data_IF_380695002646
#
_entry.id   IF_380695002646
#
_cell.length_a   1.000
_cell.length_b   1.000
_cell.length_c   1.000
_cell.angle_alpha   90.00
_cell.angle_beta   90.00
_cell.angle_gamma   90.00
#
_symmetry.space_group_name_H-M   'P 1'
#
loop_
_entity.id
_entity.type
_entity.pdbx_description
1 polymer ?
#
# COMPACT_ATOMS: atom_id res chain seq x y z
N UNK A 1 -25.91 -4.39 -13.78
CA UNK A 1 -24.65 -4.79 -14.71
C UNK A 1 -24.06 -5.25 -13.51
N UNK A 2 -23.49 -6.68 -13.84
CA UNK A 2 -22.72 -7.19 -12.83
C UNK A 2 -21.57 -6.93 -12.99
N UNK A 3 -20.73 -6.76 -11.84
CA UNK A 3 -19.08 -6.25 -11.63
C UNK A 3 -18.42 -7.20 -10.80
N UNK A 4 -17.82 -7.46 -11.24
CA UNK A 4 -16.20 -8.35 -10.22
C UNK A 4 -16.07 -7.61 -9.65
N UNK A 5 -15.23 -8.10 -8.23
CA UNK A 5 -14.95 -6.75 -7.47
C UNK A 5 -14.03 -7.71 -6.15
N UNK A 6 -12.98 -7.01 -5.90
CA UNK A 6 -11.65 -7.52 -5.03
C UNK A 6 -12.16 -6.39 -4.10
N UNK A 7 -12.08 -6.74 -3.05
CA UNK A 7 -12.26 -5.68 -1.70
C UNK A 7 -11.91 -6.92 -0.27
N UNK A 8 -11.10 -6.39 0.47
CA UNK A 8 -11.03 -6.76 1.69
C UNK A 8 -11.73 -7.27 2.70
N UNK A 9 -12.14 -7.45 3.81
CA UNK A 9 -12.45 -7.47 5.16
C UNK A 9 -12.37 -6.42 5.75
N UNK A 10 -12.92 -5.09 5.75
CA UNK A 10 -12.81 -3.72 6.56
C UNK A 10 -14.52 -3.80 7.51
N UNK A 11 -14.47 -3.09 8.61
CA UNK A 11 -15.81 -2.67 9.06
C UNK A 11 -15.94 -1.76 8.03
N UNK A 12 -15.67 -0.93 7.11
CA UNK A 12 -16.13 -0.37 5.91
C UNK A 12 -16.40 -1.11 4.95
N UNK A 13 -16.43 -1.94 4.73
CA UNK A 13 -16.87 -3.17 3.82
C UNK A 13 -18.09 -4.05 4.13
N UNK A 14 -18.15 -4.72 5.18
CA UNK A 14 -18.73 -4.89 5.73
C UNK A 14 -20.37 -4.77 5.50
N UNK A 15 -20.95 -3.76 5.05
CA UNK A 15 -22.23 -3.85 4.71
C UNK A 15 -22.56 -3.94 3.23
N UNK A 16 -21.54 -3.63 2.54
CA UNK A 16 -21.64 -4.03 0.99
C UNK A 16 -21.50 -5.78 0.94
N UNK A 17 -20.79 -6.53 1.88
CA UNK A 17 -20.41 -7.58 1.60
C UNK A 17 -21.43 -8.02 1.71
N UNK A 18 -22.23 -7.91 2.83
CA UNK A 18 -23.55 -8.46 3.34
C UNK A 18 -24.59 -8.27 2.50
N UNK A 19 -24.63 -7.43 1.77
CA UNK A 19 -25.69 -6.99 0.63
C UNK A 19 -26.71 -5.99 1.70
N UNK A 20 -26.02 -5.38 2.55
CA UNK A 20 -27.20 -4.13 3.48
C UNK A 20 -27.02 -2.95 2.41
N UNK A 21 -25.87 -2.86 1.84
CA UNK A 21 -25.97 -1.87 0.77
C UNK A 21 -26.22 -1.99 -0.70
N UNK A 22 -27.48 -1.82 -1.30
CA UNK A 22 -27.70 -2.27 -2.71
C UNK A 22 -27.99 -1.30 -4.18
N UNK A 23 -27.42 -1.65 -5.48
CA UNK A 23 -28.27 -0.92 -6.41
C UNK A 23 -28.76 -1.29 -7.12
N UNK A 24 -29.98 -0.35 -7.97
CA UNK A 24 -30.70 -1.11 -9.17
C UNK A 24 -29.98 -0.74 -10.55
N UNK A 25 -28.63 -0.65 -10.38
CA UNK A 25 -27.57 -0.10 -11.31
C UNK A 25 -26.91 -1.00 -11.68
N UNK A 26 -26.50 -1.24 -10.45
CA UNK A 26 -25.35 -3.00 -10.18
C UNK A 26 -25.51 -3.85 -9.36
N UNK A 27 -25.22 -4.99 -9.35
CA UNK A 27 -25.15 -6.47 -8.80
C UNK A 27 -23.23 -6.99 -8.57
N UNK A 28 -23.05 -6.64 -7.40
CA UNK A 28 -21.63 -6.64 -6.88
C UNK A 28 -20.97 -8.39 -7.22
N UNK A 29 -20.04 -8.56 -7.71
CA UNK A 29 -19.48 -10.36 -7.43
C UNK A 29 -18.28 -10.19 -6.57
N UNK A 30 -18.19 -10.81 -5.53
CA UNK A 30 -17.00 -10.46 -4.99
C UNK A 30 -16.34 -11.64 -4.90
N UNK A 31 -14.61 -11.34 -5.58
CA UNK A 31 -13.90 -12.67 -6.05
C UNK A 31 -13.10 -12.77 -4.19
N UNK A 32 -13.01 -14.23 -4.05
CA UNK A 32 -12.48 -14.64 -2.63
C UNK A 32 -10.91 -14.68 -2.98
N UNK A 33 -10.30 -13.46 -2.09
CA UNK A 33 -9.22 -13.46 -1.72
C UNK A 33 -8.41 -13.37 -0.54
N UNK A 34 -8.08 -14.66 -0.16
CA UNK A 34 -7.38 -14.36 1.55
C UNK A 34 -5.86 -14.81 1.97
N UNK A 35 -5.34 -13.47 1.91
CA UNK A 35 -5.17 -12.31 2.13
C UNK A 35 -5.92 -11.49 1.12
N UNK A 36 -6.44 -10.56 0.50
CA UNK A 36 -7.05 -9.40 -0.42
C UNK A 36 -5.63 -9.03 -1.24
N UNK A 37 -4.52 -8.91 -0.73
CA UNK A 37 -3.24 -8.43 -1.79
C UNK A 37 -2.54 -9.41 -2.33
N UNK A 38 -3.25 -10.75 -2.15
CA UNK A 38 -2.87 -12.09 -3.55
C UNK A 38 -3.68 -11.96 -4.92
N UNK A 39 -4.73 -10.93 -4.76
CA UNK A 39 -5.58 -10.68 -6.22
C UNK A 39 -4.72 -9.47 -6.44
N UNK A 40 -4.06 -8.82 -6.16
CA UNK A 40 -3.40 -7.57 -7.03
C UNK A 40 -2.73 -7.61 -8.08
N UNK A 41 -2.36 -8.93 -7.38
CA UNK A 41 -1.18 -8.99 -9.02
C UNK A 41 -2.43 -9.43 -10.33
N UNK A 42 -2.99 -10.64 -9.87
CA UNK A 42 -3.85 -10.99 -11.30
C UNK A 42 -4.70 -9.29 -11.59
N UNK A 43 -5.32 -8.42 -11.14
CA UNK A 43 -5.68 -6.94 -11.42
C UNK A 43 -5.02 -6.19 -12.14
N UNK A 44 -3.28 -6.07 -11.66
CA UNK A 44 -2.22 -5.35 -12.73
C UNK A 44 -1.85 -6.03 -14.07
N UNK A 45 -2.14 -7.58 -13.92
CA UNK A 45 -1.45 -8.10 -14.94
C UNK A 45 -2.58 -8.75 -15.79
N UNK A 46 -3.88 -8.49 -15.39
CA UNK A 46 -4.84 -9.76 -16.29
C UNK A 46 -6.14 -8.58 -15.99
N UNK A 47 -5.86 -7.84 -15.23
CA UNK A 47 -7.39 -6.55 -15.51
C UNK A 47 -8.76 -7.72 -14.83
N UNK A 48 -8.43 -8.67 -14.13
CA UNK A 48 -9.14 -9.96 -13.52
C UNK A 48 -10.67 -9.15 -12.97
N UNK A 49 -10.34 -7.73 -12.44
CA UNK A 49 -11.48 -7.22 -11.97
C UNK A 49 -12.50 -6.23 -12.57
N UNK A 50 -12.94 -5.84 -12.62
CA UNK A 50 -14.05 -4.57 -12.37
C UNK A 50 -13.28 -3.21 -11.72
N UNK A 51 -13.58 -3.59 -10.01
CA UNK A 51 -13.19 -2.91 -9.41
C UNK A 51 -12.61 -3.54 -8.01
N UNK A 52 -11.45 -2.74 -7.58
CA UNK A 52 -10.27 -3.63 -6.86
C UNK A 52 -9.49 -2.65 -6.01
N UNK A 53 -9.95 -3.09 -4.74
CA UNK A 53 -8.81 -2.64 -3.61
C UNK A 53 -7.44 -3.00 -4.12
N UNK A 54 -6.21 -1.81 -4.20
CA UNK A 54 -5.42 -1.92 -4.67
C UNK A 54 -4.05 -0.78 -3.62
N UNK A 55 -2.84 -1.77 -3.91
CA UNK A 55 -2.14 -0.95 -2.45
C UNK A 55 -1.79 0.23 -3.88
N UNK A 56 -1.58 1.43 -3.11
CA UNK A 56 -1.46 2.61 -3.42
C UNK A 56 0.09 2.62 -4.50
N UNK A 57 1.21 1.99 -3.82
CA UNK A 57 2.43 2.12 -4.41
C UNK A 57 2.12 0.95 -5.76
N UNK A 58 1.35 -0.17 -5.75
CA UNK A 58 0.99 -1.05 -7.24
C UNK A 58 0.10 -0.17 -7.44
N UNK A 59 -0.49 0.91 -8.01
CA UNK A 59 -1.47 1.09 -8.62
C UNK A 59 -0.29 2.75 -9.34
N UNK A 60 0.48 3.00 -8.76
CA UNK A 60 1.63 4.28 -9.18
C UNK A 60 2.29 3.71 -10.33
N UNK A 61 2.94 2.18 -9.75
CA UNK A 61 3.96 1.95 -10.46
C UNK A 61 3.03 1.15 -11.63
N UNK A 62 1.30 0.80 -11.86
CA UNK A 62 1.14 0.22 -12.69
C UNK A 62 0.34 1.24 -13.79
N UNK A 63 -0.06 2.66 -13.28
CA UNK A 63 0.02 3.81 -14.38
C UNK A 63 1.24 4.17 -14.93
N UNK A 64 2.61 3.83 -14.30
CA UNK A 64 3.84 4.41 -15.11
C UNK A 64 4.07 3.52 -16.46
N UNK A 65 3.10 2.21 -16.31
CA UNK A 65 3.41 1.10 -17.23
C UNK A 65 1.99 0.88 -18.01
N UNK A 66 1.36 2.05 -18.20
CA UNK A 66 0.04 2.58 -19.08
C UNK A 66 -0.77 1.45 -18.62
N UNK A 67 -1.06 0.83 -17.13
CA UNK A 67 -2.28 -0.54 -17.07
C UNK A 67 -3.65 -0.08 -16.83
N UNK A 68 -4.07 -0.73 -17.85
CA UNK A 68 -5.87 0.05 -17.74
C UNK A 68 -6.70 0.29 -16.71
N UNK A 69 -6.22 0.78 -16.02
CA UNK A 69 -6.93 1.13 -14.35
C UNK A 69 -6.98 2.27 -13.74
N UNK A 70 -7.96 2.97 -13.08
CA UNK A 70 -7.75 4.24 -12.60
C UNK A 70 -8.31 4.67 -10.80
N UNK A 71 -7.79 5.64 -10.43
CA UNK A 71 -7.68 5.62 -8.85
C UNK A 71 -9.34 6.57 -8.82
N UNK A 72 -9.96 4.92 -7.55
CA UNK A 72 -11.18 6.07 -7.25
C UNK A 72 -11.22 6.68 -5.78
N UNK A 73 -11.45 7.98 -5.30
CA UNK A 73 -11.40 8.47 -3.70
C UNK A 73 -12.10 7.68 -2.72
N UNK A 74 -11.28 6.62 -3.06
CA UNK A 74 -12.01 5.71 -1.81
C UNK A 74 -10.46 5.08 -0.85
N UNK A 75 -10.50 5.38 0.00
CA UNK A 75 -8.88 4.99 1.06
C UNK A 75 -9.86 3.44 2.09
N UNK A 76 -9.22 2.73 1.25
CA UNK A 76 -9.29 1.38 1.78
C UNK A 76 -8.58 0.91 3.26
N UNK A 77 -7.74 1.48 3.66
CA UNK A 77 -6.19 0.98 4.80
C UNK A 77 -4.86 2.35 4.82
N UNK A 78 -5.52 2.79 5.76
CA UNK A 78 -3.94 3.91 6.01
C UNK A 78 -3.90 3.65 7.26
N UNK A 79 -2.60 3.66 7.86
CA UNK A 79 -1.79 3.12 9.08
C UNK A 79 -0.44 4.01 8.62
N UNK A 80 0.31 4.41 10.29
CA UNK A 80 1.43 4.22 10.15
C UNK A 80 2.29 3.37 10.72
N UNK A 81 3.46 3.47 9.90
CA UNK A 81 4.80 2.23 9.19
C UNK A 81 5.43 1.77 10.78
N UNK A 82 5.81 2.62 11.26
CA UNK A 82 6.92 2.32 12.50
C UNK A 82 7.04 1.26 13.07
N UNK A 83 6.02 0.77 13.31
CA UNK A 83 5.93 -0.71 14.10
C UNK A 83 5.96 -2.00 13.01
N UNK A 84 6.96 -1.91 11.45
CA UNK A 84 6.78 -2.77 10.47
C UNK A 84 8.48 -2.87 10.62
N UNK A 85 9.26 -2.43 11.11
CA UNK A 85 10.41 -2.86 11.18
C UNK A 85 11.44 -3.24 12.46
N UNK A 86 11.40 -4.21 11.96
CA UNK A 86 11.97 -5.06 12.92
C UNK A 86 13.81 -5.39 12.75
N UNK A 87 14.72 -6.10 13.52
CA UNK A 87 15.83 -5.97 13.81
C UNK A 87 16.06 -7.29 14.94
N UNK A 88 17.17 -7.84 14.03
CA UNK A 88 18.07 -9.38 15.03
C UNK A 88 18.69 -8.17 15.65
N UNK A 89 18.63 -8.52 17.19
CA UNK A 89 19.42 -7.54 18.42
C UNK A 89 20.46 -8.05 18.20
N UNK A 90 21.17 -9.53 17.97
CA UNK A 90 22.83 -9.52 17.63
C UNK A 90 23.31 -8.45 16.07
N UNK A 91 22.37 -8.08 15.21
CA UNK A 91 22.84 -7.23 14.02
C UNK A 91 23.44 -5.77 14.60
N UNK A 92 23.54 -5.23 15.89
CA UNK A 92 24.09 -4.28 16.43
C UNK A 92 23.65 -3.02 16.24
N UNK A 93 21.92 -2.71 15.68
CA UNK A 93 21.32 -1.77 15.26
C UNK A 93 20.77 -1.42 16.88
N UNK A 94 21.20 0.12 16.70
CA UNK A 94 20.49 0.71 17.96
C UNK A 94 19.34 2.17 17.34
N UNK A 95 19.14 2.41 15.76
CA UNK A 95 18.22 3.07 15.38
C UNK A 95 18.67 3.25 13.41
N UNK A 96 17.80 3.98 13.14
CA UNK A 96 17.71 3.89 11.87
C UNK A 96 18.94 4.23 11.05
N UNK A 97 19.75 4.68 11.24
CA UNK A 97 21.31 5.13 10.26
C UNK A 97 22.50 3.72 10.60
N UNK A 98 22.21 3.01 11.47
CA UNK A 98 22.59 1.34 11.64
C UNK A 98 22.25 0.54 11.07
N UNK A 99 20.91 0.93 9.50
CA UNK A 99 20.57 0.19 8.55
C UNK A 99 21.58 0.24 7.38
N UNK A 100 23.02 1.10 7.66
CA UNK A 100 23.96 0.87 6.23
C UNK A 100 24.68 0.33 6.63
N UNK A 101 25.12 -0.50 5.61
CA UNK A 101 25.73 -1.73 5.02
C UNK A 101 25.43 -2.85 5.95
N UNK A 102 24.05 -2.95 6.15
CA UNK A 102 23.29 -4.25 6.79
C UNK A 102 22.45 -4.65 5.66
N UNK A 103 22.20 -5.98 5.76
CA UNK A 103 20.77 -6.35 5.14
C UNK A 103 19.98 -6.21 4.97
N UNK A 104 19.32 -6.13 4.47
CA UNK A 104 18.01 -5.60 4.99
C UNK A 104 16.82 -6.46 4.38
N UNK A 105 15.50 -7.44 4.55
CA UNK A 105 14.91 -8.38 4.11
C UNK A 105 13.66 -7.06 3.82
N UNK A 106 12.31 -7.14 2.80
CA UNK A 106 11.33 -6.85 2.58
C UNK A 106 11.21 -8.09 1.57
N UNK A 107 9.62 -8.26 1.90
CA UNK A 107 8.55 -8.52 0.96
C UNK A 107 8.78 -8.63 -0.60
N UNK A 108 8.66 -7.71 -1.11
CA UNK A 108 8.96 -7.16 -1.83
C UNK A 108 9.25 -6.17 -2.27
N UNK A 109 10.41 -5.13 -3.10
CA UNK A 109 11.23 -4.15 -2.76
C UNK A 109 9.81 -2.71 -3.44
N UNK A 110 8.92 -3.45 -4.41
CA UNK A 110 7.79 -2.90 -4.53
C UNK A 110 6.46 -2.25 -3.19
N UNK A 111 6.79 -3.38 -2.32
CA UNK A 111 5.38 -2.95 -1.12
C UNK A 111 5.53 -1.34 -0.51
N UNK A 112 4.06 -1.23 -0.84
CA UNK A 112 3.89 0.26 -0.24
C UNK A 112 3.98 0.49 1.36
N UNK A 113 4.29 -0.64 2.28
CA UNK A 113 4.70 -0.42 3.31
C UNK A 113 6.61 -0.45 3.58
N UNK A 114 6.99 -0.92 2.70
CA UNK A 114 8.46 -1.16 2.34
C UNK A 114 8.64 0.55 1.77
N UNK A 115 7.60 1.09 0.65
CA UNK A 115 7.92 2.41 0.37
C UNK A 115 8.09 3.53 1.04
N UNK A 116 6.91 3.85 2.13
CA UNK A 116 6.69 4.67 3.23
C UNK A 116 7.73 4.29 4.14
N UNK A 117 8.46 3.33 4.49
CA UNK A 117 9.67 3.27 5.42
C UNK A 117 10.74 3.66 4.83
N UNK A 118 11.30 3.17 3.75
CA UNK A 118 12.54 3.90 3.43
C UNK A 118 12.25 5.32 3.17
N UNK A 119 11.01 5.61 2.50
CA UNK A 119 10.97 7.10 2.29
C UNK A 119 11.21 8.04 3.79
N UNK A 120 10.55 7.33 4.71
CA UNK A 120 10.54 7.79 5.81
C UNK A 120 12.11 7.93 6.62
N UNK A 121 13.27 6.70 6.52
CA UNK A 121 14.02 6.65 6.47
C UNK A 121 15.17 7.43 6.12
N UNK A 122 15.14 8.07 4.89
CA UNK A 122 15.64 8.88 3.96
C UNK A 122 15.31 9.90 3.96
N UNK A 123 14.43 10.46 4.77
CA UNK A 123 14.19 12.05 4.52
C UNK A 123 13.84 12.20 6.09
N UNK A 124 13.55 11.42 6.92
CA UNK A 124 13.57 12.05 8.12
C UNK A 124 14.69 11.37 9.75
N UNK A 125 15.14 10.59 8.74
CA UNK A 125 16.28 9.93 9.85
C UNK A 125 17.65 10.34 8.95
N UNK A 126 18.04 10.47 7.43
CA UNK A 126 18.98 10.85 6.65
C UNK A 126 19.89 9.15 6.69
N UNK A 127 18.81 8.52 6.02
CA UNK A 127 19.46 6.82 6.03
C UNK A 127 19.95 6.72 4.55
N UNK A 128 21.25 6.31 4.29
CA UNK A 128 21.42 6.15 2.67
C UNK A 128 21.10 4.88 2.27
N UNK A 129 19.86 4.82 1.31
CA UNK A 129 19.28 3.77 1.23
C UNK A 129 20.07 2.85 0.14
N UNK A 130 21.24 3.71 -0.79
CA UNK A 130 21.83 3.11 -1.51
C UNK A 130 23.17 1.85 -0.48
N UNK A 131 23.23 2.30 0.31
CA UNK A 131 24.23 1.59 1.11
C UNK A 131 23.75 0.55 1.70
N UNK A 132 22.57 0.45 1.92
CA UNK A 132 22.01 -1.04 2.78
C UNK A 132 21.13 -2.17 1.03
N UNK A 133 22.03 -3.12 1.71
CA UNK A 133 21.96 -4.71 0.46
C UNK A 133 20.50 -5.06 1.07
N UNK A 134 19.51 -4.85 -0.18
CA UNK A 134 18.28 -5.36 -0.42
C UNK A 134 18.00 -6.50 -0.28
N UNK A 135 17.14 -7.35 0.29
CA UNK A 135 16.96 -8.38 -0.11
C UNK A 135 15.58 -8.96 -0.38
N UNK A 136 15.34 -9.59 -1.40
CA UNK A 136 13.49 -9.79 -1.34
C UNK A 136 13.24 -11.34 -1.67
N UNK A 137 12.16 -11.11 -1.54
CA UNK A 137 11.58 -12.47 -1.33
C UNK A 137 10.14 -12.92 -2.43
N UNK A 138 9.64 -11.86 -2.91
CA UNK A 138 8.87 -11.62 -4.04
C UNK A 138 8.82 -10.91 -4.84
N UNK A 139 8.46 -11.53 -6.31
CA UNK A 139 8.61 -10.62 -7.51
C UNK A 139 7.19 -8.95 -7.25
N UNK A 140 7.91 -8.11 -7.94
CA UNK A 140 7.01 -6.91 -8.09
C UNK A 140 5.45 -7.39 -8.74
N UNK A 141 4.28 -6.62 -8.67
CA UNK A 141 3.41 -6.63 -8.60
C UNK A 141 3.03 -6.48 -10.27
N UNK A 142 3.95 -5.44 -10.80
CA UNK A 142 3.96 -4.85 -12.17
C UNK A 142 5.29 -5.69 -12.80
N UNK A 143 5.13 -6.82 -13.32
CA UNK A 143 5.56 -7.56 -14.39
C UNK A 143 7.35 -6.40 -15.11
N UNK A 144 6.78 -5.88 -16.01
CA UNK A 144 7.76 -4.50 -16.10
C UNK A 144 8.75 -4.14 -15.73
N UNK A 145 8.61 -4.48 -14.03
CA UNK A 145 9.42 -3.19 -13.12
C UNK A 145 10.34 -4.21 -12.95
N UNK A 146 11.74 -4.31 -13.11
CA UNK A 146 12.98 -4.65 -12.61
C UNK A 146 13.71 -4.17 -11.72
N UNK A 147 13.86 -4.70 -10.00
CA UNK A 147 14.67 -4.28 -9.35
C UNK A 147 16.28 -4.56 -9.41
N UNK A 148 16.97 -3.80 -8.72
CA UNK A 148 18.43 -4.64 -8.38
C UNK A 148 18.88 -5.57 -7.13
N UNK A 149 17.53 -5.70 -6.26
CA UNK A 149 17.54 -6.27 -4.98
C UNK A 149 18.65 -7.73 -4.90
N UNK A 150 19.10 -8.13 -4.15
CA UNK A 150 19.47 -9.71 -4.41
C UNK A 150 18.13 -10.24 -3.47
N UNK A 151 17.68 -11.43 -4.58
CA UNK A 151 16.84 -12.68 -4.57
C UNK A 151 16.77 -13.20 -3.14
N UNK A 152 15.89 -13.77 -2.02
CA UNK A 152 16.16 -14.79 -1.23
C UNK A 152 16.51 -16.28 -1.30
N UNK A 153 16.78 -16.73 -0.74
CA UNK A 153 16.87 -18.23 -1.34
C UNK A 153 15.32 -18.72 -1.19
N UNK A 154 14.88 -19.52 -2.22
CA UNK A 154 13.84 -20.49 -1.54
C UNK A 154 13.05 -21.43 -0.72
N UNK A 155 11.92 -20.84 -0.01
CA UNK A 155 11.35 -21.97 0.46
C UNK A 155 11.82 -21.25 2.66
N UNK A 156 12.48 -20.31 2.41
CA UNK A 156 12.37 -19.90 4.24
C UNK A 156 11.60 -18.76 3.87
N UNK A 157 10.68 -18.64 5.45
CA UNK A 157 10.21 -17.61 5.75
C UNK A 157 11.16 -15.87 6.19
N UNK A 158 10.76 -14.46 5.68
CA UNK A 158 11.29 -13.69 5.85
C UNK A 158 11.74 -13.44 7.15
N UNK A 159 11.15 -14.09 8.12
CA UNK A 159 10.90 -13.75 9.46
C UNK A 159 12.36 -14.61 10.42
N UNK A 160 12.00 -15.67 9.53
CA UNK A 160 13.04 -17.13 9.72
C UNK A 160 14.45 -16.81 9.84
N UNK A 161 14.78 -16.29 8.43
CA UNK A 161 15.84 -16.01 7.89
C UNK A 161 16.28 -15.26 8.74
N UNK A 162 15.62 -13.68 9.53
CA UNK A 162 16.15 -12.69 10.53
C UNK A 162 16.50 -13.04 11.43
N UNK A 163 15.67 -14.73 11.91
CA UNK A 163 16.06 -14.79 13.61
C UNK A 163 17.03 -16.02 13.41
N UNK A 164 17.43 -16.64 12.02
CA UNK A 164 18.70 -17.12 12.27
C UNK A 164 19.70 -16.45 11.86
N UNK A 165 19.65 -15.15 11.28
CA UNK A 165 21.22 -14.29 11.45
C UNK A 165 21.49 -13.75 10.20
N UNK A 166 20.45 -14.61 9.37
CA UNK A 166 20.99 -14.47 8.07
C UNK A 166 20.60 -12.88 7.50
N UNK A 167 19.53 -12.21 8.17
CA UNK A 167 19.05 -10.60 8.08
C UNK A 167 19.47 -10.47 8.89
N UNK A 168 19.78 -9.25 9.03
CA UNK A 168 20.22 -7.94 10.04
C UNK A 168 18.45 -6.92 10.76
N UNK A 169 17.71 -6.77 9.59
CA UNK A 169 16.83 -6.29 9.71
C UNK A 169 15.81 -6.44 8.56
N UNK A 170 14.56 -6.98 9.21
CA UNK A 170 13.64 -6.81 8.16
C UNK A 170 12.27 -5.90 7.65
N UNK A 171 12.06 -5.31 6.93
CA UNK A 171 10.86 -3.90 6.39
C UNK A 171 9.54 -4.36 6.37
N UNK A 172 8.88 -4.22 6.74
CA UNK A 172 6.90 -4.32 6.17
C UNK A 172 6.33 -5.62 7.17
N UNK A 173 6.88 -6.30 7.87
CA UNK A 173 6.43 -7.10 8.63
C UNK A 173 6.44 -6.87 10.32
N UNK A 174 5.63 -7.27 11.10
CA UNK A 174 5.71 -7.04 12.52
C UNK A 174 5.72 -7.95 12.69
N UNK A 175 6.26 -8.27 14.67
CA UNK A 175 6.79 -9.42 15.35
C UNK A 175 6.47 -9.20 16.47
N UNK A 176 5.71 -9.99 17.43
CA UNK A 176 5.88 -10.24 18.96
C UNK A 176 7.01 -10.87 19.51
N UNK A 177 7.83 -11.80 18.69
CA UNK A 177 8.70 -12.61 18.63
C UNK A 177 10.02 -12.12 19.66
N UNK A 178 10.34 -13.13 20.86
CA UNK A 178 11.36 -12.09 21.30
C UNK A 178 12.50 -11.87 20.87
N UNK A 179 13.02 -13.14 19.98
CA UNK A 179 13.80 -13.14 19.20
C UNK A 179 14.23 -11.29 18.15
N UNK A 180 12.85 -11.17 17.64
CA UNK A 180 12.91 -9.39 17.45
C UNK A 180 12.72 -8.94 18.03
N UNK A 181 13.86 -7.36 17.52
CA UNK A 181 13.70 -5.77 18.32
C UNK A 181 12.78 -5.15 17.19
N UNK A 182 12.01 -4.31 18.13
CA UNK A 182 11.56 -2.76 17.08
C UNK A 182 12.94 -1.96 16.71
N UNK A 183 12.42 -1.83 15.23
CA UNK A 183 13.54 -0.78 15.14
C UNK A 183 13.83 0.77 15.44
N UNK A 184 12.41 0.73 16.08
CA UNK A 184 11.81 2.47 16.59
C UNK A 184 11.87 1.60 17.75
N UNK A 185 12.23 1.78 18.57
CA UNK A 185 12.01 1.52 20.42
C UNK A 185 10.88 2.23 20.79
N UNK A 186 10.63 3.36 20.59
CA UNK A 186 9.37 4.10 21.44
C UNK A 186 8.27 4.36 19.73
N UNK A 187 7.95 3.40 19.19
CA UNK A 187 6.65 3.55 17.92
C UNK A 187 5.87 4.69 17.71
N UNK A 188 5.22 4.51 19.15
CA UNK A 188 3.87 5.41 19.66
C UNK A 188 4.93 7.25 18.95
N UNK A 189 5.41 7.18 19.89
CA UNK A 189 6.72 8.50 19.90
C UNK A 189 6.93 9.07 18.21
N UNK A 190 7.39 8.13 17.93
CA UNK A 190 7.29 8.19 16.10
C UNK A 190 6.62 8.48 15.42
N UNK A 191 5.43 7.45 15.61
CA UNK A 191 4.01 7.72 15.15
C UNK A 191 3.68 8.87 15.12
N UNK A 192 3.40 9.46 16.41
CA UNK A 192 3.01 11.07 16.98
C UNK A 192 3.85 12.27 16.00
N UNK A 193 5.18 11.93 16.47
CA UNK A 193 6.06 12.76 15.80
C UNK A 193 5.93 13.04 14.42
N UNK A 194 5.84 12.23 13.59
CA UNK A 194 5.39 11.93 12.21
C UNK A 194 4.46 12.62 12.18
N UNK A 195 3.10 12.55 12.36
CA UNK A 195 1.83 12.84 12.57
C UNK A 195 1.74 14.31 12.37
N UNK A 196 2.60 15.19 13.63
CA UNK A 196 2.74 16.26 13.82
C UNK A 196 3.60 16.87 12.75
N UNK A 197 4.36 16.25 12.12
CA UNK A 197 5.20 17.13 10.59
C UNK A 197 4.54 17.42 9.89
N UNK A 198 4.10 16.10 9.10
CA UNK A 198 3.29 16.14 8.01
C UNK A 198 1.49 16.03 7.98
N UNK A 199 0.82 16.15 9.11
CA UNK A 199 -0.22 16.08 9.04
C UNK A 199 -1.28 15.26 8.54
N UNK A 200 -0.82 13.89 8.47
CA UNK A 200 -1.77 12.99 7.88
C UNK A 200 -0.97 11.53 8.29
N UNK A 201 -2.20 10.59 7.85
CA UNK A 201 -1.75 8.95 8.31
C UNK A 201 -1.21 8.47 6.90
N UNK A 202 -0.18 7.91 6.83
CA UNK A 202 -0.08 7.16 5.53
C UNK A 202 -0.66 6.43 4.60
N UNK A 203 -1.56 6.49 3.80
CA UNK A 203 -2.30 5.39 2.55
C UNK A 203 -1.41 4.55 2.11
N UNK A 204 -2.05 3.48 2.64
CA UNK A 204 -1.53 1.64 1.98
C UNK A 204 -2.22 1.27 1.03
N UNK A 205 -3.55 1.32 0.82
CA UNK A 205 -4.49 0.69 0.16
C UNK A 205 -5.62 2.08 -0.63
N UNK A 206 -6.00 2.13 -1.55
CA UNK A 206 -7.10 2.29 -2.18
C UNK A 206 -8.07 1.80 -3.36
N UNK A 207 -9.53 1.79 -3.73
CA UNK A 207 -9.59 1.36 -4.61
C UNK A 207 -9.79 2.02 -6.23
N UNK A 208 -9.17 0.88 -6.80
CA UNK A 208 -9.26 1.32 -8.00
C UNK A 208 -10.36 0.56 -9.22
N UNK A 209 -10.75 1.28 -10.29
CA UNK A 209 -11.38 0.67 -11.04
C UNK A 209 -10.75 0.08 -12.75
N UNK A 210 -11.20 -0.33 -13.37
CA UNK A 210 -10.70 -0.75 -14.94
C UNK A 210 -10.79 0.62 -15.53
N UNK A 211 -10.45 0.72 -16.21
CA UNK A 211 -10.25 1.86 -17.60
C UNK A 211 -11.21 2.03 -18.39
N UNK A 212 -12.31 1.00 -19.14
CA UNK A 212 -12.71 0.62 -19.55
C UNK A 212 -14.19 0.50 -19.18
N UNK A 213 -14.32 0.23 -17.69
CA UNK A 213 -15.41 0.74 -16.95
C UNK A 213 -15.66 2.12 -16.66
N UNK A 214 -14.41 2.75 -16.46
CA UNK A 214 -14.53 4.54 -16.65
C UNK A 214 -14.66 4.96 -17.59
N UNK A 215 -14.62 4.66 -19.15
CA UNK A 215 -14.73 4.94 -19.99
C UNK A 215 -16.05 4.97 -20.75
N UNK A 216 -16.51 3.64 -20.57
CA UNK A 216 -18.20 3.42 -20.48
C UNK A 216 -19.14 3.62 -20.06
N UNK A 217 -18.89 3.34 -19.16
CA UNK A 217 -20.03 3.29 -18.17
C UNK A 217 -19.63 4.53 -16.44
N UNK A 218 -19.66 5.66 -16.67
CA UNK A 218 -19.11 6.72 -15.60
C UNK A 218 -20.44 6.73 -14.72
N UNK A 219 -21.66 6.30 -15.12
CA UNK A 219 -22.52 6.26 -14.31
C UNK A 219 -22.52 5.31 -12.98
N UNK A 220 -22.00 4.15 -13.59
CA UNK A 220 -21.70 2.77 -13.07
C UNK A 220 -20.86 2.80 -11.91
N UNK A 221 -19.63 3.68 -11.92
CA UNK A 221 -18.34 4.15 -11.43
C UNK A 221 -18.92 5.19 -10.63
N UNK A 222 -19.76 6.15 -10.66
CA UNK A 222 -20.41 7.10 -9.45
C UNK A 222 -21.27 5.88 -8.97
N UNK A 223 -22.01 4.82 -9.53
CA UNK A 223 -22.65 4.51 -8.15
C UNK A 223 -21.99 3.34 -7.48
N UNK A 224 -20.69 3.03 -7.90
CA UNK A 224 -19.71 2.18 -6.90
C UNK A 224 -19.28 3.31 -5.85
N UNK A 225 -19.05 4.34 -6.16
CA UNK A 225 -18.13 5.47 -4.97
C UNK A 225 -19.14 5.59 -4.15
N UNK A 226 -20.36 6.14 -4.39
CA UNK A 226 -22.04 6.28 -3.69
C UNK A 226 -21.82 4.97 -2.36
N UNK A 227 -21.97 3.71 -3.64
CA UNK A 227 -22.27 2.19 -2.83
C UNK A 227 -21.00 2.23 -1.30
N UNK A 228 -19.69 2.47 -1.46
CA UNK A 228 -18.33 2.44 -1.06
C UNK A 228 -18.56 3.54 0.16
N UNK A 229 -19.14 4.56 -0.37
CA UNK A 229 -19.53 5.67 0.91
C UNK A 229 -20.36 5.44 1.92
N UNK A 230 -21.46 4.97 1.37
CA UNK A 230 -22.56 4.55 2.25
C UNK A 230 -22.45 3.75 3.40
N UNK A 231 -21.22 2.44 2.29
CA UNK A 231 -21.39 1.50 3.38
C UNK A 231 -19.82 2.16 4.42
N UNK A 232 -19.15 3.03 4.37
CA UNK A 232 -18.67 3.83 5.03
C UNK A 232 -18.97 4.24 6.32
N UNK A 233 -20.06 5.12 5.70
CA UNK A 233 -21.30 5.48 6.66
C UNK A 233 -21.76 4.79 7.72
N UNK A 234 -22.31 3.50 7.67
CA UNK A 234 -22.86 2.51 7.99
C UNK A 234 -21.74 2.34 9.04
N UNK A 235 -20.46 2.49 8.79
CA UNK A 235 -19.34 2.11 9.87
C UNK A 235 -18.69 3.07 10.74
N UNK A 236 -19.50 4.35 10.45
CA UNK A 236 -19.35 5.28 11.68
C UNK A 236 -18.70 5.00 13.16
N UNK A 237 -17.77 5.70 13.61
CA UNK A 237 -17.06 5.67 14.71
C UNK A 237 -16.19 4.19 14.99
N UNK A 238 -16.19 3.04 14.19
CA UNK A 238 -14.99 2.49 13.41
C UNK A 238 -13.98 2.02 12.90
N UNK A 239 -14.02 3.51 12.06
CA UNK A 239 -13.06 3.79 11.01
C UNK A 239 -12.45 4.80 11.04
N UNK A 240 -11.43 5.54 11.21
CA UNK A 240 -10.97 6.90 11.27
C UNK A 240 -11.32 7.77 9.89
N UNK A 241 -11.91 9.24 10.35
CA UNK A 241 -12.42 9.89 8.91
C UNK A 241 -10.91 10.03 8.16
N UNK A 242 -10.49 10.14 7.05
CA UNK A 242 -10.40 10.73 6.19
C UNK A 242 -10.96 11.78 4.94
N UNK A 243 -9.61 12.66 5.12
CA UNK A 243 -10.47 14.15 4.83
C UNK A 243 -9.93 13.91 3.07
N UNK A 244 -10.62 14.61 1.96
CA UNK A 244 -10.10 14.96 0.45
C UNK A 244 -8.56 15.04 1.19
N UNK A 245 -8.31 16.69 2.30
CA UNK A 245 -6.86 16.93 2.14
C UNK A 245 -5.67 15.70 2.67
N UNK A 246 -6.38 15.26 3.84
CA UNK A 246 -5.65 14.15 4.52
C UNK A 246 -5.11 13.28 3.01
N UNK A 247 -5.97 12.92 2.02
CA UNK A 247 -5.81 12.33 1.16
C UNK A 247 -4.86 12.75 0.01
N UNK A 248 -5.34 13.92 -0.25
CA UNK A 248 -3.94 14.87 -1.03
C UNK A 248 -2.94 14.53 -0.78
N UNK A 249 -2.49 15.23 0.89
CA UNK A 249 -1.02 15.01 1.52
C UNK A 249 -0.63 13.64 1.68
N UNK A 250 -1.07 12.58 2.03
CA UNK A 250 -0.99 11.34 1.67
C UNK A 250 0.06 10.73 0.18
N UNK A 251 -0.78 11.22 -0.73
CA UNK A 251 -0.92 11.08 -2.19
C UNK A 251 0.55 11.74 -2.50
N UNK A 252 0.74 13.15 -2.16
CA UNK A 252 2.11 13.75 -2.22
C UNK A 252 3.35 13.21 -1.88
N UNK A 253 3.30 12.55 -1.01
CA UNK A 253 4.43 11.83 0.09
C UNK A 253 4.20 11.25 -0.76
N UNK A 254 3.66 10.08 -1.00
CA UNK A 254 3.93 8.58 -1.69
C UNK A 254 4.04 8.68 -2.68
N UNK A 255 3.85 9.64 -3.89
CA UNK A 255 4.62 9.84 -4.88
C UNK A 255 5.76 10.53 -5.05
N UNK A 256 5.76 11.29 -3.95
CA UNK A 256 7.43 11.81 -3.48
C UNK A 256 8.31 10.62 -3.58
N UNK A 257 8.04 10.01 -2.60
CA UNK A 257 8.86 9.20 -2.00
C UNK A 257 8.90 7.95 -3.01
N UNK A 258 7.72 7.39 -3.57
CA UNK A 258 7.98 6.12 -4.96
C UNK A 258 9.00 7.13 -6.13
N UNK A 259 9.19 8.09 -6.27
CA UNK A 259 10.16 9.04 -7.65
C UNK A 259 11.38 8.53 -6.76
N UNK A 260 11.28 9.33 -5.90
CA UNK A 260 12.94 9.26 -4.83
C UNK A 260 13.33 7.68 -5.15
N UNK A 261 12.61 6.76 -4.73
CA UNK A 261 13.02 5.25 -4.75
C UNK A 261 13.19 4.75 -6.27
N UNK A 262 13.47 5.52 -7.63
CA UNK A 262 13.05 4.86 -8.50
C UNK A 262 11.41 4.09 -9.24
N UNK A 263 10.68 3.85 -7.69
CA UNK A 263 9.67 3.14 -8.30
C UNK A 263 8.32 3.51 -9.10
N UNK A 264 8.81 4.87 -9.84
CA UNK A 264 8.37 5.11 -10.99
C UNK A 264 9.40 6.59 -11.34
N UNK A 265 9.03 6.80 -12.61
CA UNK A 265 9.88 7.48 -13.33
C UNK A 265 10.06 9.17 -13.25
N UNK A 266 9.14 9.54 -12.42
CA UNK A 266 8.54 11.33 -12.16
C UNK A 266 7.65 10.82 -10.84
N UNK A 267 7.78 11.94 -10.02
CA UNK A 267 6.31 12.48 -9.17
C UNK A 267 5.50 12.54 -10.02
N UNK A 268 4.54 12.06 -9.86
CA UNK A 268 2.78 12.62 -10.07
C UNK A 268 2.55 13.77 -9.95
N UNK A 269 1.57 14.62 -10.09
CA UNK A 269 0.65 15.54 -9.14
C UNK A 269 -0.51 14.94 -9.03
N UNK A 270 -1.14 14.78 -7.80
CA UNK A 270 -2.30 14.01 -7.25
C UNK A 270 -3.67 14.26 -8.49
N UNK A 271 -3.89 15.30 -9.37
CA UNK A 271 -4.55 15.22 -10.19
C UNK A 271 -4.56 14.38 -11.27
N UNK A 272 -3.31 13.75 -11.57
CA UNK A 272 -3.18 12.82 -12.83
C UNK A 272 -3.47 11.58 -12.29
N UNK A 273 -3.08 11.14 -11.13
CA UNK A 273 -3.93 9.85 -10.33
C UNK A 273 -5.25 9.71 -11.03
N UNK A 274 -6.14 10.53 -11.03
CA UNK A 274 -7.63 10.01 -11.44
C UNK A 274 -7.40 10.74 -13.14
N UNK A 275 -9.17 10.34 -13.09
CA UNK A 275 -9.30 10.30 -14.58
C UNK A 275 -10.39 11.72 -14.41
N UNK A 276 -11.65 12.19 -15.28
CA UNK A 276 -12.05 13.23 -15.24
C UNK A 276 -13.25 12.75 -14.82
N UNK A 277 -13.59 11.56 -15.00
CA UNK A 277 -15.08 10.84 -14.16
C UNK A 277 -14.35 10.55 -12.08
N UNK A 278 -13.13 10.22 -12.35
CA UNK A 278 -12.87 9.70 -10.73
C UNK A 278 -12.40 11.07 -10.46
N UNK A 279 -11.98 12.19 -10.93
CA UNK A 279 -11.48 13.33 -10.24
C UNK A 279 -12.71 14.36 -9.54
N UNK A 280 -13.78 14.38 -10.48
CA UNK A 280 -14.90 14.48 -9.97
C UNK A 280 -15.77 13.93 -8.54
N UNK A 281 -15.26 12.96 -8.40
CA UNK A 281 -15.68 12.26 -7.11
C UNK A 281 -14.97 12.59 -5.89
N UNK A 282 -13.75 13.25 -5.93
CA UNK A 282 -13.34 13.82 -4.80
C UNK A 282 -13.33 14.88 -4.40
#
# INVERSE_FOLDING_TARGET
MRLRILLGDHPHTAALKSGAITSDLVELDFAEYTPTNKGFKPMVRDAAFDVAEMAIVTYLMARSYDKPMVLLPSVMMARHQFGFAVTNPGAGIAGPKDLEGKRVGIRSFTTTTGAWLRGMLANDYGVNLDAIEWITFEEPHVAEYVDSTTKAPAGKAIMQILFDGELDAVLGEKSDDPRGAQLFPDVAAEEKAWLARYGVVPINHMVVVSKQLSDTRPDVVREVQRMLEASRADATGKVPAFSKDDMTRSLELITDYSAQQGLIPRKFYVDELFDDVTRALR
#
